data_IF_253798320129
#
_entry.id   IF_253798320129
#
_cell.length_a   1.000
_cell.length_b   1.000
_cell.length_c   1.000
_cell.angle_alpha   90.00
_cell.angle_beta   90.00
_cell.angle_gamma   90.00
#
_symmetry.space_group_name_H-M   'P 1'
#
loop_
_entity.id
_entity.type
_entity.pdbx_description
1 polymer ?
#
# COMPACT_ATOMS: atom_id res chain seq x y z
N UNK A 1 -72.08 21.71 16.55
CA UNK A 1 -70.98 20.68 16.38
C UNK A 1 -70.58 20.42 15.08
N UNK A 2 -70.91 21.77 14.01
CA UNK A 2 -70.25 22.01 12.63
C UNK A 2 -69.41 23.23 12.58
N UNK A 3 -68.07 23.27 12.70
CA UNK A 3 -66.86 24.40 13.10
C UNK A 3 -66.01 23.89 12.63
N UNK A 4 -65.60 22.20 13.27
CA UNK A 4 -64.44 21.61 12.69
C UNK A 4 -63.85 21.40 11.13
N UNK A 5 -64.85 20.99 10.01
CA UNK A 5 -64.94 20.55 8.91
C UNK A 5 -64.46 22.08 7.97
N UNK A 6 -65.14 23.52 8.45
CA UNK A 6 -64.92 24.34 7.96
C UNK A 6 -63.48 25.06 8.39
N UNK A 7 -62.68 24.76 9.35
CA UNK A 7 -61.60 25.42 9.89
C UNK A 7 -59.93 24.41 9.10
N UNK A 8 -60.64 22.71 8.85
CA UNK A 8 -59.51 21.64 8.68
C UNK A 8 -59.54 22.31 7.17
N UNK A 9 -60.65 22.94 6.68
CA UNK A 9 -60.64 22.99 4.86
C UNK A 9 -59.89 24.52 4.59
N UNK A 10 -60.07 25.27 5.16
CA UNK A 10 -59.30 26.71 5.16
C UNK A 10 -57.72 26.27 5.29
N UNK A 11 -57.51 25.24 6.56
CA UNK A 11 -55.89 25.26 6.82
C UNK A 11 -55.30 24.71 5.46
N UNK A 12 -56.29 23.61 4.95
CA UNK A 12 -55.69 22.75 3.85
C UNK A 12 -55.57 23.79 2.64
N UNK A 13 -56.60 24.61 2.32
CA UNK A 13 -56.54 25.43 1.07
C UNK A 13 -54.93 26.64 1.34
N UNK A 14 -55.12 26.97 2.61
CA UNK A 14 -53.76 28.01 2.77
C UNK A 14 -52.15 26.63 2.56
N UNK A 15 -52.78 25.77 2.83
CA UNK A 15 -51.42 24.93 2.78
C UNK A 15 -51.22 24.76 1.29
N UNK A 16 -51.99 24.61 0.74
CA UNK A 16 -52.22 24.42 -0.78
C UNK A 16 -51.83 25.83 -1.49
N UNK A 17 -52.00 26.53 -1.14
CA UNK A 17 -51.42 27.98 -1.73
C UNK A 17 -50.27 28.00 -1.30
N UNK A 18 -50.12 28.13 -0.63
CA UNK A 18 -48.56 28.54 0.10
C UNK A 18 -47.80 26.91 -0.96
N UNK A 19 -47.86 25.42 -0.88
CA UNK A 19 -47.18 24.59 -1.63
C UNK A 19 -46.92 25.48 -2.99
N UNK A 20 -47.77 25.79 -3.53
CA UNK A 20 -48.39 26.34 -4.85
C UNK A 20 -47.04 27.95 -5.16
N UNK A 21 -47.17 28.08 -4.30
CA UNK A 21 -46.29 29.83 -4.32
C UNK A 21 -44.61 28.89 -4.29
N UNK A 22 -44.46 28.37 -3.24
CA UNK A 22 -43.23 27.88 -3.50
C UNK A 22 -42.27 26.82 -4.74
N UNK A 23 -43.47 26.58 -5.34
CA UNK A 23 -43.16 25.61 -6.66
C UNK A 23 -42.83 26.65 -7.69
N UNK A 24 -43.39 27.85 -7.76
CA UNK A 24 -42.94 28.94 -9.02
C UNK A 24 -41.42 29.85 -8.39
N UNK A 25 -40.73 29.22 -7.16
CA UNK A 25 -39.38 29.70 -6.92
C UNK A 25 -38.85 29.32 -8.32
N UNK A 26 -37.54 30.05 -8.14
CA UNK A 26 -36.59 29.72 -9.30
C UNK A 26 -35.70 28.63 -8.70
N UNK A 27 -35.60 27.29 -8.81
CA UNK A 27 -34.34 26.69 -8.28
C UNK A 27 -32.89 27.60 -9.31
N UNK A 28 -32.50 28.16 -8.03
CA UNK A 28 -31.29 28.52 -8.13
C UNK A 28 -30.03 27.24 -9.16
N UNK A 29 -29.24 27.00 -9.95
CA UNK A 29 -28.23 26.33 -10.24
C UNK A 29 -27.51 25.60 -9.33
N UNK A 30 -27.66 24.96 -9.01
CA UNK A 30 -26.19 23.83 -7.66
C UNK A 30 -24.85 23.90 -8.33
N UNK A 31 -24.23 24.62 -8.50
CA UNK A 31 -22.74 24.76 -8.70
C UNK A 31 -21.98 23.79 -8.69
N UNK A 32 -22.14 22.66 -9.12
CA UNK A 32 -20.88 21.76 -9.20
C UNK A 32 -19.34 22.09 -8.89
N UNK A 33 -18.84 21.93 -8.06
CA UNK A 33 -17.27 22.46 -7.99
C UNK A 33 -16.40 21.33 -8.33
N UNK A 34 -15.78 21.56 -9.75
CA UNK A 34 -14.96 21.23 -10.59
C UNK A 34 -14.16 20.79 -9.45
N UNK A 35 -13.60 19.58 -8.82
CA UNK A 35 -12.57 19.17 -7.86
C UNK A 35 -11.11 19.04 -9.06
N UNK A 36 -10.36 19.69 -9.75
CA UNK A 36 -9.42 20.22 -10.27
C UNK A 36 -8.74 19.56 -9.53
N UNK A 37 -7.59 17.43 -10.22
CA UNK A 37 -6.78 17.10 -9.60
C UNK A 37 -5.57 17.65 -9.77
N UNK A 38 -4.84 17.80 -8.32
CA UNK A 38 -3.66 18.18 -7.89
C UNK A 38 -2.68 18.01 -9.36
N UNK A 39 -1.87 18.54 -9.84
CA UNK A 39 -1.09 18.43 -10.62
C UNK A 39 0.36 18.16 -10.01
N UNK A 40 1.08 17.24 -10.44
CA UNK A 40 2.13 16.89 -9.36
C UNK A 40 3.74 16.97 -10.51
N UNK A 41 3.44 17.38 -11.15
CA UNK A 41 4.58 17.50 -12.70
C UNK A 41 5.67 17.90 -12.08
N UNK A 42 5.77 19.19 -11.62
CA UNK A 42 6.72 20.13 -10.90
C UNK A 42 7.34 19.20 -9.82
N UNK A 43 6.58 18.72 -9.10
CA UNK A 43 6.88 18.20 -7.80
C UNK A 43 8.12 17.01 -8.11
N UNK A 44 7.90 16.30 -9.05
CA UNK A 44 8.37 14.77 -9.67
C UNK A 44 9.44 15.74 -10.30
N UNK A 45 9.41 16.56 -10.88
CA UNK A 45 10.65 17.01 -11.13
C UNK A 45 11.69 17.73 -10.73
N UNK A 46 11.21 18.27 -9.74
CA UNK A 46 12.31 18.45 -8.56
C UNK A 46 12.72 18.12 -7.39
N UNK A 47 11.83 16.82 -7.07
CA UNK A 47 12.02 15.53 -5.96
C UNK A 47 12.58 14.83 -6.35
N UNK A 48 12.09 14.01 -7.78
CA UNK A 48 12.97 13.16 -8.29
C UNK A 48 14.25 12.44 -8.10
N UNK A 49 15.16 13.35 -8.39
CA UNK A 49 16.85 13.05 -8.00
C UNK A 49 16.65 12.67 -6.62
N UNK A 50 15.54 12.47 -5.57
CA UNK A 50 15.60 12.57 -4.09
C UNK A 50 16.04 10.83 -3.82
N UNK A 51 15.17 10.28 -5.03
CA UNK A 51 15.00 8.50 -5.12
C UNK A 51 15.73 7.99 -5.73
N UNK A 52 16.86 7.04 -5.61
CA UNK A 52 18.18 5.99 -5.40
C UNK A 52 17.26 4.55 -5.53
N UNK A 53 17.87 3.72 -6.53
CA UNK A 53 18.13 2.59 -6.33
C UNK A 53 18.96 1.95 -5.77
N UNK A 54 18.77 1.30 -4.57
CA UNK A 54 20.03 0.64 -3.84
C UNK A 54 19.77 -0.83 -3.61
N UNK A 55 21.17 -1.88 -3.85
CA UNK A 55 20.94 -3.23 -4.47
C UNK A 55 22.31 -3.30 -2.98
N UNK A 56 22.11 -4.36 -2.43
CA UNK A 56 23.38 -4.64 -1.85
C UNK A 56 23.59 -6.29 -2.62
N UNK A 57 24.98 -6.72 -2.56
CA UNK A 57 25.41 -7.55 -2.94
C UNK A 57 26.44 -8.15 -1.71
N UNK A 58 26.21 -9.63 -1.04
CA UNK A 58 26.64 -10.36 -0.22
C UNK A 58 28.12 -11.07 -0.78
N UNK A 59 29.36 -10.83 -0.64
CA UNK A 59 30.21 -11.67 -0.85
C UNK A 59 30.13 -13.00 -0.35
N UNK A 60 29.28 -13.88 -0.43
CA UNK A 60 30.04 -15.07 0.05
C UNK A 60 31.11 -15.72 -0.20
N UNK A 61 32.48 -15.31 0.50
CA UNK A 61 33.53 -16.44 1.33
C UNK A 61 33.31 -17.75 0.99
N UNK A 62 33.42 -18.23 -0.25
CA UNK A 62 34.09 -19.33 -0.25
C UNK A 62 34.92 -19.60 0.94
N UNK A 63 34.93 -19.82 2.21
CA UNK A 63 35.92 -20.52 3.29
C UNK A 63 36.28 -21.79 2.35
N UNK A 64 38.10 -21.47 2.45
CA UNK A 64 38.29 -22.90 1.52
C UNK A 64 37.92 -24.18 2.53
N UNK A 65 37.05 -25.10 1.17
CA UNK A 65 36.80 -26.27 1.99
C UNK A 65 37.36 -27.10 2.54
N UNK A 66 38.29 -26.90 3.60
CA UNK A 66 39.00 -27.47 4.71
C UNK A 66 38.32 -28.59 5.16
N UNK A 67 37.78 -29.94 4.95
CA UNK A 67 36.70 -30.96 5.48
C UNK A 67 35.61 -30.37 5.12
N UNK A 68 34.37 -31.69 4.50
CA UNK A 68 33.37 -32.61 4.97
C UNK A 68 32.81 -31.69 6.18
N UNK A 69 31.46 -31.49 5.94
CA UNK A 69 30.18 -31.44 7.13
C UNK A 69 30.51 -31.30 8.35
N UNK A 70 30.41 -30.42 9.00
CA UNK A 70 29.38 -30.56 10.57
C UNK A 70 29.74 -29.54 11.11
N UNK A 71 31.45 -28.66 11.17
CA UNK A 71 31.68 -28.20 12.30
C UNK A 71 31.23 -26.64 12.16
N UNK A 72 30.06 -25.89 13.45
CA UNK A 72 30.16 -24.78 13.74
C UNK A 72 32.28 -25.29 14.43
N UNK A 73 32.55 -23.69 14.06
CA UNK A 73 33.88 -23.78 14.22
C UNK A 73 33.87 -24.11 16.09
N UNK A 74 35.33 -25.17 15.88
CA UNK A 74 34.91 -25.80 17.39
C UNK A 74 35.66 -24.85 18.31
N UNK A 75 36.10 -23.65 18.01
CA UNK A 75 36.64 -22.17 18.72
C UNK A 75 35.01 -21.59 19.30
N UNK A 76 33.68 -21.54 18.37
CA UNK A 76 33.02 -21.11 18.36
C UNK A 76 32.34 -21.76 19.46
N UNK A 77 32.11 -23.20 19.66
CA UNK A 77 31.52 -23.96 20.54
C UNK A 77 32.53 -23.84 21.78
N UNK A 78 33.62 -23.69 21.62
CA UNK A 78 34.47 -23.43 23.25
C UNK A 78 34.24 -22.55 23.46
N UNK A 79 33.85 -21.08 22.89
CA UNK A 79 33.33 -19.75 23.34
C UNK A 79 32.01 -20.21 24.32
N UNK A 80 31.04 -21.04 23.58
CA UNK A 80 29.55 -21.18 24.14
C UNK A 80 29.79 -21.60 25.18
N UNK A 81 30.71 -22.96 25.21
CA UNK A 81 30.98 -23.77 26.58
C UNK A 81 31.66 -22.90 27.69
N UNK A 82 32.79 -21.99 27.39
CA UNK A 82 33.19 -20.94 28.87
C UNK A 82 32.27 -20.06 29.57
N UNK A 83 31.60 -19.44 28.16
CA UNK A 83 30.75 -18.52 28.48
C UNK A 83 29.40 -18.53 28.85
N UNK A 84 29.01 -19.92 29.09
CA UNK A 84 27.62 -20.89 29.26
C UNK A 84 26.33 -20.22 28.36
N UNK A 85 26.49 -19.41 27.89
CA UNK A 85 25.60 -19.10 26.66
C UNK A 85 25.22 -20.40 25.89
N UNK A 86 23.48 -20.54 25.64
CA UNK A 86 23.16 -21.51 25.15
C UNK A 86 23.40 -21.47 23.64
N UNK A 87 23.89 -22.96 22.73
CA UNK A 87 24.10 -23.02 21.52
C UNK A 87 22.88 -23.28 20.66
N UNK A 88 23.04 -22.13 19.58
CA UNK A 88 21.89 -22.02 18.98
C UNK A 88 21.36 -23.40 17.95
N UNK A 89 20.10 -23.47 18.23
CA UNK A 89 19.85 -24.81 16.74
C UNK A 89 20.15 -24.35 15.70
N UNK A 90 21.36 -25.27 15.18
CA UNK A 90 22.06 -25.01 14.07
C UNK A 90 20.46 -25.40 12.39
N UNK A 91 20.16 -24.79 11.96
CA UNK A 91 19.05 -25.03 10.60
C UNK A 91 20.33 -25.96 9.81
N UNK A 92 19.72 -26.85 9.44
CA UNK A 92 20.35 -27.93 8.32
C UNK A 92 20.06 -26.89 6.90
N UNK A 93 21.26 -26.19 6.63
CA UNK A 93 20.69 -25.71 5.05
C UNK A 93 20.65 -26.56 3.82
N UNK A 94 20.03 -26.66 2.79
CA UNK A 94 19.41 -27.33 1.72
C UNK A 94 20.95 -26.90 1.02
N UNK A 95 21.76 -27.42 0.27
CA UNK A 95 22.81 -27.43 -0.27
C UNK A 95 22.50 -26.20 -1.95
N UNK A 96 23.60 -26.06 -2.71
CA UNK A 96 22.88 -25.19 -3.55
C UNK A 96 22.73 -25.19 -4.79
N UNK A 97 21.21 -24.87 -5.10
CA UNK A 97 20.39 -25.62 -6.26
C UNK A 97 21.62 -24.76 -7.35
N UNK A 98 22.20 -25.96 -8.43
CA UNK A 98 22.54 -25.89 -10.02
C UNK A 98 22.30 -24.28 -10.40
N UNK A 99 23.16 -23.55 -10.48
CA UNK A 99 23.30 -22.50 -11.99
C UNK A 99 22.46 -22.86 -12.75
N UNK A 100 21.84 -22.31 -13.13
CA UNK A 100 20.61 -22.55 -14.79
C UNK A 100 20.69 -21.06 -15.62
N UNK A 101 21.88 -21.21 -16.47
CA UNK A 101 22.03 -20.25 -17.52
C UNK A 101 20.18 -20.05 -18.37
N UNK A 102 19.86 -18.82 -18.28
CA UNK A 102 18.92 -18.36 -18.77
C UNK A 102 18.75 -18.40 -20.32
N UNK A 103 17.62 -19.16 -21.20
CA UNK A 103 17.86 -19.17 -22.36
C UNK A 103 17.61 -17.36 -22.52
N UNK A 104 18.71 -16.96 -23.67
CA UNK A 104 18.20 -15.69 -24.20
C UNK A 104 16.85 -15.50 -25.23
N UNK A 105 15.86 -15.02 -24.74
CA UNK A 105 14.65 -14.66 -25.20
C UNK A 105 14.55 -12.91 -24.87
N UNK A 106 14.91 -12.59 -26.02
CA UNK A 106 14.09 -10.74 -26.32
C UNK A 106 14.75 -10.75 -27.96
N UNK A 107 14.12 -10.82 -29.19
CA UNK A 107 14.32 -10.38 -30.00
C UNK A 107 13.80 -9.85 -30.00
N UNK A 108 14.35 -8.30 -29.84
CA UNK A 108 13.76 -6.72 -30.27
C UNK A 108 12.84 -6.94 -31.72
N UNK A 109 11.77 -6.54 -31.94
CA UNK A 109 11.54 -6.22 -33.11
C UNK A 109 11.65 -4.47 -33.37
N UNK A 110 12.21 -4.33 -34.38
CA UNK A 110 12.14 -2.78 -34.88
C UNK A 110 10.90 -1.69 -34.89
#
# INVERSE_FOLDING_TARGET
>A
MLSWERTGFRHWALAAATAAALSLMPLAPASAQLRVLPDFTELVEQVGPSVVNIRTLEKVAARPRLGNGGAIDEEMLEFFRRFGVPIPNIPRQPGPRSNRPQPQEEEQPR
#
